data_IF_653368643201
#
_entry.id   IF_653368643201
#
_cell.length_a   1.000
_cell.length_b   1.000
_cell.length_c   1.000
_cell.angle_alpha   90.00
_cell.angle_beta   90.00
_cell.angle_gamma   90.00
#
_symmetry.space_group_name_H-M   'P 1'
#
loop_
_entity.id
_entity.type
_entity.pdbx_description
1 polymer ?
#
# COMPACT_ATOMS: atom_id res chain seq x y z
N UNK A 1 14.73 11.76 -14.74
CA UNK A 1 13.69 12.25 -14.39
C UNK A 1 12.58 11.13 -13.27
N UNK A 2 12.29 11.71 -12.25
CA UNK A 2 11.04 10.84 -11.68
C UNK A 2 9.86 10.82 -12.29
N UNK A 3 9.50 9.95 -12.79
CA UNK A 3 7.53 9.34 -13.14
C UNK A 3 6.94 8.73 -12.30
N UNK A 4 5.58 8.72 -12.38
CA UNK A 4 4.60 8.37 -11.83
C UNK A 4 3.54 8.01 -13.21
N UNK A 5 3.68 6.22 -13.43
CA UNK A 5 3.39 5.85 -14.61
C UNK A 5 1.60 4.96 -13.86
N UNK A 6 0.99 4.62 -14.73
CA UNK A 6 -0.72 4.24 -14.53
C UNK A 6 -0.61 2.88 -14.87
N UNK A 7 0.18 2.78 -16.26
CA UNK A 7 0.16 1.60 -17.25
C UNK A 7 1.30 1.14 -17.22
N UNK A 8 1.87 -0.28 -17.34
CA UNK A 8 3.55 -0.62 -17.12
C UNK A 8 3.40 -2.23 -17.75
N UNK A 9 4.31 -2.09 -18.27
CA UNK A 9 5.31 -3.40 -18.63
C UNK A 9 6.56 -3.43 -18.48
N UNK A 10 7.18 -5.09 -18.87
CA UNK A 10 8.57 -5.15 -18.80
C UNK A 10 9.30 -4.03 -19.11
N UNK A 11 10.50 -4.23 -18.57
CA UNK A 11 10.90 -2.45 -18.58
C UNK A 11 10.34 -1.52 -17.81
N UNK A 12 9.23 -1.44 -17.52
CA UNK A 12 8.60 -0.05 -17.08
C UNK A 12 9.47 0.17 -15.03
N UNK A 13 9.74 -0.39 -14.95
CA UNK A 13 10.98 -0.63 -13.54
C UNK A 13 12.24 0.63 -13.64
N UNK A 14 12.54 1.14 -15.25
CA UNK A 14 13.21 2.45 -15.08
C UNK A 14 12.44 3.66 -14.95
N UNK A 15 11.25 3.80 -14.82
CA UNK A 15 10.61 4.30 -14.20
C UNK A 15 9.74 3.82 -13.11
N UNK A 16 10.62 4.55 -11.52
CA UNK A 16 10.32 3.57 -10.72
C UNK A 16 8.88 3.63 -9.67
N UNK A 17 8.16 4.82 -10.06
CA UNK A 17 7.16 4.97 -9.44
C UNK A 17 5.57 4.36 -10.11
N UNK A 18 5.04 3.28 -9.86
CA UNK A 18 3.72 2.75 -10.91
C UNK A 18 2.77 3.00 -9.74
N UNK A 19 1.50 3.09 -10.55
CA UNK A 19 0.38 3.59 -9.86
C UNK A 19 -1.00 2.21 -10.03
N UNK A 20 -1.50 2.06 -8.69
CA UNK A 20 -2.20 1.05 -9.26
C UNK A 20 -3.66 1.59 -10.17
N UNK A 21 -3.90 2.43 -10.41
CA UNK A 21 -5.35 3.72 -10.74
C UNK A 21 -6.36 3.67 -9.96
N UNK A 22 -7.27 4.36 -10.69
CA UNK A 22 -8.34 4.82 -9.46
C UNK A 22 -9.12 3.50 -8.59
N UNK A 23 -9.51 3.78 -7.86
CA UNK A 23 -10.46 2.72 -7.03
C UNK A 23 -11.27 2.94 -6.34
N UNK A 24 -12.68 1.90 -6.38
CA UNK A 24 -13.73 2.15 -5.93
C UNK A 24 -13.58 2.02 -4.50
N UNK A 25 -14.34 2.97 -3.67
CA UNK A 25 -13.98 2.59 -1.86
C UNK A 25 -15.14 1.54 -1.03
N UNK A 26 -14.34 0.51 -1.73
CA UNK A 26 -15.48 -0.56 -1.14
C UNK A 26 -14.15 -1.46 -0.21
N UNK A 27 -14.70 -2.36 0.59
CA UNK A 27 -13.52 -3.90 1.05
C UNK A 27 -13.26 -4.82 0.05
N UNK A 28 -13.85 -5.26 -1.02
CA UNK A 28 -13.26 -5.39 -2.34
C UNK A 28 -12.21 -4.94 -3.01
N UNK A 29 -12.09 -3.64 -3.16
CA UNK A 29 -10.84 -2.70 -3.67
C UNK A 29 -9.91 -2.51 -1.92
N UNK A 30 -9.83 -2.90 -1.30
CA UNK A 30 -8.44 -2.71 0.00
C UNK A 30 -8.48 -4.13 0.10
N UNK A 31 -9.22 -5.23 -0.04
CA UNK A 31 -8.82 -6.71 -0.48
C UNK A 31 -7.67 -6.96 -1.66
N UNK A 32 -7.92 -6.46 -2.36
CA UNK A 32 -6.91 -6.50 -3.95
C UNK A 32 -5.75 -5.73 -3.61
N UNK A 33 -5.77 -4.99 -2.67
CA UNK A 33 -4.50 -3.94 -2.65
C UNK A 33 -3.35 -4.73 -2.05
N UNK A 34 -3.17 -5.41 -1.25
CA UNK A 34 -1.93 -5.90 -0.41
C UNK A 34 -1.61 -6.87 -1.59
N UNK A 35 -2.10 -7.79 -2.02
CA UNK A 35 -1.84 -8.85 -2.92
C UNK A 35 -1.63 -8.21 -4.30
N UNK A 36 -1.85 -6.94 -4.93
CA UNK A 36 -1.51 -6.28 -6.19
C UNK A 36 0.01 -5.26 -5.54
N UNK A 37 0.16 -4.75 -4.27
CA UNK A 37 0.89 -4.11 -4.31
C UNK A 37 2.51 -5.12 -4.17
N UNK A 38 2.32 -6.13 -3.52
CA UNK A 38 3.28 -7.47 -3.14
C UNK A 38 3.73 -7.87 -5.15
N UNK A 39 2.88 -8.05 -5.27
CA UNK A 39 3.00 -8.87 -7.03
C UNK A 39 3.55 -7.75 -7.93
N UNK A 40 3.16 -6.80 -8.16
CA UNK A 40 3.98 -5.49 -8.53
C UNK A 40 5.76 -5.51 -8.04
N UNK A 41 6.08 -5.89 -7.51
CA UNK A 41 7.58 -6.57 -7.39
C UNK A 41 8.01 -7.49 -8.47
N UNK A 42 7.55 -8.58 -8.72
CA UNK A 42 7.49 -9.07 -9.74
C UNK A 42 8.46 -8.83 -11.26
N UNK A 43 7.61 -7.49 -11.24
CA UNK A 43 7.76 -6.95 -12.04
C UNK A 43 8.76 -5.60 -12.26
N UNK A 44 9.45 -5.80 -11.15
CA UNK A 44 10.21 -4.88 -10.94
C UNK A 44 9.91 -3.51 -10.34
N UNK A 45 8.47 -3.01 -9.99
CA UNK A 45 7.75 -2.22 -9.57
C UNK A 45 7.97 -2.04 -7.94
N UNK A 46 9.04 -1.19 -7.57
CA UNK A 46 9.33 -1.16 -6.27
C UNK A 46 8.50 0.00 -5.12
N UNK A 47 8.36 0.58 -5.98
CA UNK A 47 7.56 1.96 -5.52
C UNK A 47 6.52 2.20 -6.07
N UNK A 48 5.57 1.24 -4.97
CA UNK A 48 4.09 1.12 -5.79
C UNK A 48 3.21 2.64 -5.03
N UNK A 49 2.16 2.79 -5.67
CA UNK A 49 1.14 3.80 -5.52
C UNK A 49 -0.12 3.19 -5.33
N UNK A 50 -1.03 3.53 -4.71
CA UNK A 50 -2.16 2.99 -4.69
C UNK A 50 -2.96 4.32 -3.82
N UNK A 51 -3.98 4.67 -4.38
CA UNK A 51 -5.23 5.48 -3.86
C UNK A 51 -5.88 4.93 -2.30
N UNK A 52 -4.42 5.80 -1.49
CA UNK A 52 -5.24 5.11 0.25
C UNK A 52 -6.47 5.53 0.48
N UNK A 53 -7.49 4.90 0.87
CA UNK A 53 -8.75 5.22 0.85
C UNK A 53 -9.94 5.25 -0.27
N UNK A 54 -9.42 4.16 -1.25
CA UNK A 54 -10.07 4.66 -2.52
C UNK A 54 -10.56 5.67 -3.15
N UNK A 55 -10.50 5.93 -4.30
CA UNK A 55 -10.54 7.05 -5.57
C UNK A 55 -11.96 7.58 -5.54
N UNK A 56 -12.90 6.88 -6.00
CA UNK A 56 -14.42 7.06 -6.40
C UNK A 56 -15.30 6.30 -6.17
N UNK A 57 -16.27 7.08 -5.90
CA UNK A 57 -17.89 6.18 -5.75
C UNK A 57 -17.75 5.16 -4.85
N UNK A 58 -18.74 4.11 -4.52
CA UNK A 58 -18.32 3.64 -3.33
C UNK A 58 -19.78 4.28 -2.13
N UNK A 59 -18.96 4.02 -0.86
CA UNK A 59 -19.78 4.70 -0.03
C UNK A 59 -18.15 4.96 1.47
N UNK A 60 -19.09 5.99 2.46
CA UNK A 60 -18.15 5.95 3.77
C UNK A 60 -17.93 5.28 4.61
N UNK A 61 -17.08 4.45 4.53
CA UNK A 61 -16.62 3.79 6.13
C UNK A 61 -15.80 4.04 6.69
N UNK A 62 -15.90 4.49 8.19
CA UNK A 62 -15.21 4.85 9.16
C UNK A 62 -13.66 3.89 9.19
N UNK A 63 -14.38 2.45 9.53
CA UNK A 63 -13.59 1.64 9.41
C UNK A 63 -12.76 0.86 8.31
N UNK A 64 -13.14 1.06 7.16
CA UNK A 64 -12.98 0.54 5.32
C UNK A 64 -11.44 2.31 5.78
N UNK A 65 -11.44 3.04 6.12
CA UNK A 65 -10.70 3.98 5.53
C UNK A 65 -9.79 3.90 6.42
N UNK A 66 -9.88 3.71 8.07
CA UNK A 66 -8.83 3.31 9.02
C UNK A 66 -8.01 1.77 8.28
N UNK A 67 -8.66 0.99 8.26
CA UNK A 67 -7.54 -0.54 7.87
C UNK A 67 -7.08 0.07 6.33
N UNK A 68 -7.66 0.82 5.70
CA UNK A 68 -6.65 1.32 4.37
C UNK A 68 -6.04 2.29 4.52
N UNK A 69 -5.94 3.48 5.62
CA UNK A 69 -4.97 4.32 6.60
C UNK A 69 -3.71 2.86 7.12
N UNK A 70 -4.10 1.98 7.41
CA UNK A 70 -3.21 1.25 8.02
C UNK A 70 -2.74 0.57 7.02
N UNK A 71 -3.09 0.08 6.07
CA UNK A 71 -2.37 -0.39 5.02
C UNK A 71 -1.64 0.67 4.00
N UNK A 72 -1.64 1.65 4.12
CA UNK A 72 -1.22 2.62 3.58
C UNK A 72 0.23 2.76 4.50
N UNK A 73 0.65 2.59 5.45
CA UNK A 73 1.31 2.79 6.31
C UNK A 73 2.33 2.14 6.12
N UNK A 74 2.38 0.82 5.51
CA UNK A 74 3.11 0.01 5.02
C UNK A 74 2.83 -0.43 3.61
N UNK A 75 2.93 0.33 3.05
CA UNK A 75 2.65 0.93 1.37
C UNK A 75 4.17 1.48 1.12
N UNK A 76 4.85 1.49 -0.24
CA UNK A 76 6.05 2.29 -0.57
C UNK A 76 5.67 3.82 -0.55
N UNK A 77 4.65 4.11 -1.20
CA UNK A 77 4.24 5.20 -1.55
C UNK A 77 2.98 5.53 -0.65
N UNK A 78 2.90 6.38 0.64
CA UNK A 78 1.83 6.81 1.32
C UNK A 78 0.73 7.73 1.34
N UNK A 79 0.34 8.32 -0.17
CA UNK A 79 -0.71 9.29 -0.80
C UNK A 79 -2.00 8.77 -0.25
N UNK A 80 -2.63 9.61 0.68
CA UNK A 80 -3.98 10.00 0.62
C UNK A 80 -4.30 10.03 -0.67
N UNK A 81 -5.35 10.63 -1.31
CA UNK A 81 -5.96 10.97 -2.57
C UNK A 81 -7.46 10.23 -3.01
N UNK A 82 -7.94 11.26 -3.54
CA UNK A 82 -9.50 10.84 -3.57
C UNK A 82 -9.92 12.10 -5.15
N UNK A 83 -10.70 11.58 -5.98
CA UNK A 83 -11.19 12.58 -6.83
C UNK A 83 -12.02 13.96 -5.72
N UNK A 84 -11.57 15.16 -6.93
CA UNK A 84 -11.99 16.48 -6.38
C UNK A 84 -13.68 16.58 -5.47
N UNK A 85 -13.94 15.99 -4.75
CA UNK A 85 -14.95 15.93 -4.23
C UNK A 85 -15.39 16.06 -2.57
N UNK A 86 -16.27 16.77 -2.07
CA UNK A 86 -16.06 17.29 -0.37
C UNK A 86 -16.32 16.05 0.23
N UNK A 87 -17.08 15.19 -0.41
CA UNK A 87 -17.51 14.15 0.50
C UNK A 87 -16.65 12.72 0.88
N UNK A 88 -15.50 13.00 -0.31
CA UNK A 88 -14.26 12.02 -0.72
C UNK A 88 -12.97 12.55 0.17
N UNK A 89 -12.86 13.73 1.01
CA UNK A 89 -11.66 13.87 1.62
C UNK A 89 -11.02 12.91 2.45
N UNK A 90 -10.09 12.88 2.65
CA UNK A 90 -8.76 11.64 3.46
C UNK A 90 -8.54 12.08 4.36
N UNK A 91 -8.22 13.11 4.69
CA UNK A 91 -7.95 13.63 5.78
C UNK A 91 -8.70 13.33 7.56
N UNK A 92 -8.02 12.47 8.17
CA UNK A 92 -8.19 12.02 9.45
C UNK A 92 -9.72 12.90 10.34
N UNK A 93 -9.27 14.22 9.95
CA UNK A 93 -10.26 15.21 10.68
C UNK A 93 -11.83 15.39 10.39
N UNK A 94 -12.03 14.61 8.82
CA UNK A 94 -13.03 14.56 8.04
C UNK A 94 -13.64 12.73 8.39
N UNK A 95 -13.21 12.41 9.27
CA UNK A 95 -14.54 10.53 9.77
C UNK A 95 -14.19 10.87 11.41
N UNK A 96 -15.03 9.93 11.93
CA UNK A 96 -15.53 9.96 13.34
C UNK A 96 -14.01 9.96 14.40
N UNK A 97 -14.61 10.52 15.55
CA UNK A 97 -13.22 10.61 16.35
C UNK A 97 -12.40 9.71 16.40
N UNK A 98 -12.68 7.94 16.38
CA UNK A 98 -12.26 7.07 17.15
C UNK A 98 -11.27 7.02 15.60
N UNK A 99 -12.07 6.78 14.66
CA UNK A 99 -11.48 6.86 13.44
C UNK A 99 -10.20 7.91 12.66
N UNK A 100 -10.77 8.90 13.31
CA UNK A 100 -9.40 10.18 13.49
C UNK A 100 -8.23 10.11 14.14
N UNK A 101 -8.42 9.57 15.61
CA UNK A 101 -7.06 9.04 16.19
C UNK A 101 -6.52 8.00 16.01
N UNK A 102 -7.31 6.44 15.27
CA UNK A 102 -6.57 5.54 14.72
C UNK A 102 -5.66 6.38 13.34
N UNK A 103 -5.92 6.42 12.56
CA UNK A 103 -5.45 6.82 11.75
C UNK A 103 -4.09 8.14 11.90
N UNK A 104 -4.49 8.97 12.88
CA UNK A 104 -3.45 9.92 13.60
C UNK A 104 -2.66 8.64 13.69
N UNK A 105 -2.81 8.39 14.78
CA UNK A 105 -1.46 7.37 15.21
C UNK A 105 -0.55 6.36 14.28
N UNK A 106 -1.67 5.89 13.19
CA UNK A 106 -0.87 5.27 12.03
C UNK A 106 0.25 6.13 11.22
N UNK A 107 -0.25 7.35 10.65
CA UNK A 107 0.57 8.38 9.82
C UNK A 107 1.64 8.74 10.83
N UNK A 108 1.46 8.71 11.70
CA UNK A 108 2.62 9.35 13.51
C UNK A 108 3.70 8.11 12.96
N UNK A 109 3.52 6.67 12.89
CA UNK A 109 3.83 5.70 12.80
C UNK A 109 4.77 6.06 11.34
N UNK A 110 4.30 6.16 10.53
CA UNK A 110 4.79 6.28 8.76
C UNK A 110 6.16 7.23 9.32
N UNK A 111 5.46 8.61 9.79
CA UNK A 111 6.67 9.38 9.66
C UNK A 111 8.27 8.81 11.02
N UNK A 112 7.61 7.89 11.78
CA UNK A 112 8.85 7.62 12.53
C UNK A 112 9.56 6.43 11.72
N UNK A 113 9.00 5.89 11.02
CA UNK A 113 9.33 4.63 10.19
C UNK A 113 10.08 5.19 8.50
N UNK A 114 10.71 7.07 8.81
CA UNK A 114 11.36 7.29 7.88
C UNK A 114 12.79 6.83 8.00
N UNK A 115 13.68 6.40 8.51
CA UNK A 115 14.62 5.93 8.54
C UNK A 115 14.93 4.66 7.98
N UNK A 116 13.90 3.58 8.41
CA UNK A 116 13.66 2.33 8.04
C UNK A 116 13.66 2.69 6.64
N UNK A 117 12.47 3.26 5.81
CA UNK A 117 12.10 3.31 4.56
C UNK A 117 13.25 3.83 3.18
N UNK A 118 13.72 5.09 4.15
CA UNK A 118 15.13 5.31 3.52
C UNK A 118 16.20 4.29 3.76
N UNK A 119 16.82 3.61 4.13
CA UNK A 119 17.74 2.45 4.29
C UNK A 119 17.18 1.61 3.25
N UNK A 120 15.79 1.04 3.23
CA UNK A 120 15.00 0.00 2.31
C UNK A 120 14.80 0.64 0.91
N UNK A 121 14.54 2.18 0.61
CA UNK A 121 14.69 2.00 -0.98
C UNK A 121 16.33 2.46 -1.34
N UNK A 122 16.96 2.52 -0.34
CA UNK A 122 18.90 2.06 -1.06
C UNK A 122 18.65 1.24 -1.47
N UNK A 123 18.77 -0.02 -0.70
CA UNK A 123 18.75 -1.37 -0.42
C UNK A 123 17.77 -1.77 -2.12
N UNK A 124 16.36 -1.14 -2.45
CA UNK A 124 16.08 -1.21 -3.47
C UNK A 124 16.72 -0.47 -4.65
N UNK A 125 17.15 0.28 -4.74
CA UNK A 125 18.08 0.90 -5.23
C UNK A 125 19.31 0.03 -6.51
N UNK A 126 20.34 -0.15 -4.83
CA UNK A 126 21.51 -0.63 -5.08
C UNK A 126 21.47 -2.30 -5.20
N UNK A 127 20.75 -3.19 -4.53
CA UNK A 127 20.47 -4.46 -4.86
C UNK A 127 19.27 -5.12 -5.20
N UNK A 128 18.21 -4.10 -6.12
CA UNK A 128 17.18 -4.65 -6.62
C UNK A 128 16.00 -5.21 -5.34
N UNK A 129 16.74 -5.13 -4.14
CA UNK A 129 15.45 -6.02 -3.30
C UNK A 129 14.27 -4.36 -3.07
N UNK A 130 13.15 -5.32 -2.87
CA UNK A 130 11.87 -4.49 -2.89
C UNK A 130 11.54 -4.19 -1.82
N UNK A 131 10.69 -3.23 -1.22
CA UNK A 131 10.20 -2.85 -0.38
C UNK A 131 9.17 -3.77 0.42
N UNK A 132 8.78 -4.03 -0.54
CA UNK A 132 7.35 -4.64 -0.18
C UNK A 132 7.66 -5.90 -0.88
N UNK A 133 7.57 -6.97 0.12
CA UNK A 133 7.99 -8.85 -0.90
C UNK A 133 6.68 -9.47 -0.83
N UNK A 134 6.13 -10.47 -1.37
CA UNK A 134 5.61 -11.53 -1.60
C UNK A 134 6.02 -12.51 -0.48
N UNK A 135 5.30 -13.41 0.15
CA UNK A 135 5.63 -14.09 1.15
C UNK A 135 6.66 -15.37 0.19
N UNK A 136 6.53 -15.49 -0.70
CA UNK A 136 6.52 -16.53 -1.50
C UNK A 136 8.81 -16.09 -2.48
N UNK A 137 8.97 -14.93 -1.89
CA UNK A 137 10.42 -14.18 -1.99
C UNK A 137 11.58 -14.83 -0.51
N UNK A 138 10.89 -15.05 0.02
CA UNK A 138 11.50 -15.80 1.67
C UNK A 138 11.24 -16.85 1.71
N UNK A 139 10.00 -17.20 1.71
CA UNK A 139 9.67 -18.69 2.65
C UNK A 139 9.01 -19.05 0.91
N UNK A 140 10.08 -20.11 0.55
CA UNK A 140 9.37 -21.15 -1.10
C UNK A 140 8.83 -22.14 -0.80
N UNK A 141 7.79 -22.17 0.68
CA UNK A 141 7.27 -23.07 0.94
C UNK A 141 5.78 -23.20 0.48
N UNK A 142 5.06 -24.15 0.31
CA UNK A 142 3.73 -24.21 -0.75
C UNK A 142 2.61 -23.45 0.17
N UNK A 143 3.17 -23.26 0.98
CA UNK A 143 2.10 -22.34 2.23
C UNK A 143 2.23 -20.90 1.76
N UNK A 144 3.40 -20.04 1.32
CA UNK A 144 3.24 -18.68 0.89
C UNK A 144 2.74 -18.95 -0.65
N UNK A 145 2.20 -19.95 -1.28
CA UNK A 145 1.06 -19.59 -2.27
C UNK A 145 -0.27 -20.05 -1.68
N UNK A 146 -0.72 -20.16 -0.68
CA UNK A 146 -2.35 -20.43 -0.34
C UNK A 146 -2.78 -18.97 -0.55
N UNK A 147 -3.81 -19.28 -1.33
CA UNK A 147 -4.90 -17.80 -0.70
C UNK A 147 -5.36 -17.47 0.13
N UNK A 148 -5.02 -17.83 0.95
CA UNK A 148 -5.18 -17.41 2.79
C UNK A 148 -4.19 -16.61 2.61
N UNK A 149 -2.83 -16.33 1.93
CA UNK A 149 -2.15 -15.84 3.00
C UNK A 149 -1.99 -14.77 1.67
N UNK A 150 -2.63 -14.92 0.78
CA UNK A 150 -2.16 -13.87 -0.16
C UNK A 150 -1.85 -12.00 0.03
N UNK A 151 -2.38 -11.84 0.86
CA UNK A 151 -2.57 -10.37 1.59
C UNK A 151 -1.69 -10.13 2.38
N UNK A 152 -1.01 -10.99 3.07
CA UNK A 152 0.49 -11.32 3.90
C UNK A 152 1.88 -10.73 3.10
N UNK A 153 2.44 -10.40 3.40
CA UNK A 153 3.81 -9.59 2.81
C UNK A 153 4.67 -9.19 4.07
N UNK A 154 6.23 -9.39 3.45
CA UNK A 154 7.24 -8.82 4.06
C UNK A 154 7.59 -7.36 3.59
N UNK A 155 7.33 -6.46 4.47
CA UNK A 155 7.57 -4.50 4.25
C UNK A 155 9.19 -4.41 5.06
N UNK A 156 10.15 -4.77 3.98
CA UNK A 156 11.55 -4.64 3.75
C UNK A 156 12.05 -5.80 5.01
N UNK A 157 13.21 -5.69 5.41
CA UNK A 157 13.49 -6.79 5.85
C UNK A 157 13.04 -7.28 7.22
N UNK A 158 12.53 -6.67 8.00
CA UNK A 158 12.34 -7.06 9.40
C UNK A 158 11.17 -6.96 9.62
N UNK A 159 10.04 -6.95 8.73
CA UNK A 159 8.50 -6.54 9.05
C UNK A 159 7.64 -7.66 8.27
N UNK A 160 6.86 -8.44 8.64
CA UNK A 160 5.54 -9.04 8.33
C UNK A 160 4.46 -8.38 8.46
N UNK A 161 3.75 -8.13 7.34
CA UNK A 161 2.70 -7.55 7.67
C UNK A 161 1.06 -8.19 7.04
N UNK A 162 0.35 -8.19 8.02
CA UNK A 162 -0.71 -8.82 7.93
C UNK A 162 -1.78 -7.86 7.73
N UNK A 163 -2.32 -7.10 6.74
CA UNK A 163 -3.20 -6.30 6.81
C UNK A 163 -4.85 -6.57 7.27
N UNK A 164 -5.81 -5.94 7.92
CA UNK A 164 -6.76 -6.41 7.99
C UNK A 164 -8.14 -5.47 6.28
N UNK A 165 -8.70 -6.52 5.46
CA UNK A 165 -8.79 -6.61 4.77
C UNK A 165 -10.48 -6.76 4.37
N UNK A 166 -10.89 -7.34 5.13
CA UNK A 166 -12.56 -7.68 6.05
C UNK A 166 -12.89 -6.97 6.75
N UNK A 167 -14.42 -6.70 6.74
CA UNK A 167 -15.15 -6.25 7.64
C UNK A 167 -15.31 -7.47 8.58
#
# INVERSE_FOLDING_TARGET
>A
PLMLSRYSGIGSHRYPIGFSGDTIINWESLDFQPYFTASASNVGYTWWSHDIGGHMCGYRDDELAVRWCQLGVFSPINRLHSTNHPLLGKEPWNYGEVAEKSMKKFLRLRHRLIPYLYTMNYRTSEYSEPLVQPLYYKDAEFMAYEKKYRNEFYFGTEMLVLPITQS
#
